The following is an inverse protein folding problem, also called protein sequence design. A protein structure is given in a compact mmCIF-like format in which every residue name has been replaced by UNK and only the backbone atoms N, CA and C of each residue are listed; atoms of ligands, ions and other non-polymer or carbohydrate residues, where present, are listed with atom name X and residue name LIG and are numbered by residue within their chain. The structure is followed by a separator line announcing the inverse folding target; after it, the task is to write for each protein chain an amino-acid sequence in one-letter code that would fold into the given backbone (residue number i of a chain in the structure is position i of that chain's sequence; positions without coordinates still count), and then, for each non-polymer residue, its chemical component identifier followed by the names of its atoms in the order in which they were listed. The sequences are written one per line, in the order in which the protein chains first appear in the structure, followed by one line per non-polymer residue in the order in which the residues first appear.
data_IF_130906646780
#
_entry.id   IF_130906646780
#
_cell.length_a   1.000
_cell.length_b   1.000
_cell.length_c   1.000
_cell.angle_alpha   90.00
_cell.angle_beta   90.00
_cell.angle_gamma   90.00
#
_symmetry.space_group_name_H-M   'P 1'
#
loop_
_entity.id
_entity.type
_entity.pdbx_description
1 polymer ?
#
# COMPACT_ATOMS: atom_id res chain seq x y z
N UNK A 1 39.39 50.47 0.36
CA UNK A 1 39.51 49.06 1.15
C UNK A 1 37.71 48.61 0.73
N UNK A 2 36.84 49.13 0.24
CA UNK A 2 35.57 48.44 0.40
C UNK A 2 35.43 47.37 -1.12
N UNK A 3 36.13 47.76 -2.34
CA UNK A 3 36.82 47.24 -2.96
C UNK A 3 36.91 45.80 -3.26
N UNK A 4 37.92 45.93 -1.71
CA UNK A 4 38.86 44.63 -1.81
C UNK A 4 38.09 43.66 -1.21
N UNK A 5 37.25 43.68 -0.50
CA UNK A 5 36.35 42.65 0.03
C UNK A 5 35.39 41.68 -0.50
N UNK A 6 35.37 42.16 -2.00
CA UNK A 6 34.11 41.66 -3.06
C UNK A 6 35.24 40.80 -3.36
N UNK A 7 36.67 40.33 -3.34
CA UNK A 7 37.09 39.66 -4.06
C UNK A 7 37.95 38.56 -3.28
N UNK A 8 37.59 38.66 -2.12
CA UNK A 8 38.07 37.63 -1.65
C UNK A 8 37.44 35.93 -1.45
N UNK A 9 38.49 35.21 -1.93
CA UNK A 9 37.89 33.76 -2.42
C UNK A 9 36.87 33.02 -1.28
N UNK A 10 37.16 33.32 -0.24
CA UNK A 10 35.51 33.44 0.80
C UNK A 10 34.24 34.04 0.50
N UNK A 11 34.15 34.87 0.06
CA UNK A 11 32.91 35.36 -0.71
C UNK A 11 32.61 34.86 -1.46
N UNK A 12 33.41 33.99 -2.63
CA UNK A 12 32.76 32.91 -3.39
C UNK A 12 32.15 31.64 -2.58
N UNK A 13 31.37 32.07 -1.10
CA UNK A 13 30.37 30.81 -1.01
C UNK A 13 29.55 30.24 -2.00
N UNK A 14 30.46 29.17 -2.16
CA UNK A 14 29.87 28.31 -2.93
C UNK A 14 28.46 28.09 -3.18
N UNK A 15 27.64 29.01 -4.22
CA UNK A 15 26.07 28.24 -4.85
C UNK A 15 26.52 26.97 -5.45
N UNK A 16 27.51 25.92 -5.04
CA UNK A 16 26.83 24.57 -5.29
C UNK A 16 25.50 24.27 -4.88
N UNK A 17 24.51 24.56 -6.09
CA UNK A 17 23.54 23.80 -6.04
C UNK A 17 23.95 22.45 -5.57
N UNK A 18 23.58 21.91 -4.08
CA UNK A 18 24.14 20.71 -4.09
C UNK A 18 22.83 20.06 -4.74
N UNK A 19 23.12 18.88 -5.70
CA UNK A 19 21.70 18.25 -5.99
C UNK A 19 20.84 17.59 -5.13
N UNK A 20 20.00 18.16 -5.22
CA UNK A 20 18.69 17.83 -3.85
C UNK A 20 18.78 16.35 -3.98
N UNK A 21 19.24 15.54 -2.84
CA UNK A 21 20.26 14.41 -3.15
C UNK A 21 18.61 13.82 -3.26
N UNK A 22 18.50 12.81 -4.67
CA UNK A 22 17.29 12.39 -4.80
C UNK A 22 17.00 11.16 -3.32
N UNK A 23 15.86 11.42 -2.83
CA UNK A 23 15.74 11.22 -1.66
C UNK A 23 16.33 9.20 -0.91
N UNK A 24 17.51 9.12 -0.67
CA UNK A 24 17.94 7.73 -0.98
C UNK A 24 17.61 6.65 -0.13
N UNK A 25 16.49 7.17 0.73
CA UNK A 25 15.62 6.12 1.81
C UNK A 25 14.17 5.83 0.50
N UNK A 26 13.65 6.34 -0.21
CA UNK A 26 12.84 6.00 -0.83
C UNK A 26 12.82 5.18 -1.78
N UNK A 27 14.51 5.06 -2.48
CA UNK A 27 14.51 4.20 -3.62
C UNK A 27 15.28 2.85 -2.57
N UNK A 28 15.85 2.60 -1.78
CA UNK A 28 15.64 1.77 -0.77
C UNK A 28 14.48 1.01 -0.56
N UNK A 29 12.84 2.03 0.28
CA UNK A 29 11.71 1.50 0.29
C UNK A 29 11.52 0.99 -0.87
N UNK A 30 11.44 1.66 -1.87
CA UNK A 30 11.05 0.82 -3.19
C UNK A 30 11.75 -0.65 -3.63
N UNK A 31 12.99 -0.87 -3.77
CA UNK A 31 13.61 -2.10 -4.11
C UNK A 31 13.07 -2.93 -2.67
N UNK A 32 13.30 -2.42 -2.20
CA UNK A 32 12.45 -3.55 -0.65
C UNK A 32 11.12 -4.20 -0.53
N UNK A 33 10.40 -3.16 -0.82
CA UNK A 33 9.25 -3.61 -1.83
C UNK A 33 8.49 -4.39 -2.60
N UNK A 34 9.60 -3.95 -3.42
CA UNK A 34 9.57 -4.48 -4.84
C UNK A 34 10.49 -6.35 -4.72
N UNK A 35 10.90 -6.04 -3.84
CA UNK A 35 11.73 -7.63 -3.55
C UNK A 35 10.69 -8.55 -2.99
N UNK A 36 9.86 -7.68 -1.98
CA UNK A 36 8.81 -8.54 -1.13
C UNK A 36 7.44 -8.76 -2.30
N UNK A 37 7.29 -7.66 -3.39
CA UNK A 37 6.00 -8.01 -4.38
C UNK A 37 6.15 -9.79 -4.79
N UNK A 38 7.58 -9.80 -5.39
CA UNK A 38 7.90 -10.65 -6.24
C UNK A 38 8.08 -11.97 -5.28
N UNK A 39 8.73 -11.77 -4.17
CA UNK A 39 8.57 -13.22 -3.61
C UNK A 39 7.20 -13.57 -3.15
N UNK A 40 6.26 -12.80 -2.45
CA UNK A 40 5.02 -12.98 -2.20
C UNK A 40 4.30 -13.78 -3.27
N UNK A 41 4.38 -12.70 -4.66
CA UNK A 41 3.75 -13.21 -6.22
C UNK A 41 4.08 -14.94 -6.46
N UNK A 42 5.48 -15.33 -5.71
CA UNK A 42 6.02 -16.28 -6.28
C UNK A 42 5.72 -17.11 -5.17
N UNK A 43 5.60 -17.41 -3.77
CA UNK A 43 4.43 -17.53 -3.01
C UNK A 43 3.64 -18.29 -3.61
N UNK A 44 2.27 -17.27 -3.76
CA UNK A 44 1.26 -17.27 -3.33
C UNK A 44 0.57 -17.62 -5.01
N UNK A 45 1.72 -17.43 -5.78
CA UNK A 45 1.16 -18.00 -7.70
C UNK A 45 0.15 -19.10 -7.78
N UNK A 46 0.52 -20.36 -6.94
CA UNK A 46 -0.24 -21.81 -7.44
C UNK A 46 -2.12 -20.78 -6.80
N UNK A 47 -1.81 -20.46 -5.59
CA UNK A 47 -3.11 -19.95 -5.12
C UNK A 47 -3.60 -19.22 -6.28
N UNK A 48 -3.33 -17.77 -6.55
CA UNK A 48 -3.85 -16.88 -7.18
C UNK A 48 -4.14 -17.81 -8.73
N UNK A 49 -3.47 -18.53 -9.52
CA UNK A 49 -4.19 -19.36 -10.68
C UNK A 49 -5.24 -19.77 -10.28
N UNK A 50 -5.23 -20.70 -9.39
CA UNK A 50 -6.23 -21.26 -8.61
C UNK A 50 -7.55 -20.52 -8.45
N UNK A 51 -7.42 -19.31 -8.37
CA UNK A 51 -8.47 -18.31 -7.45
C UNK A 51 -8.86 -18.56 -6.29
N UNK A 52 -7.82 -19.01 -5.67
CA UNK A 52 -8.05 -19.67 -4.17
C UNK A 52 -7.76 -18.15 -3.06
N UNK A 53 -8.16 -18.12 -1.82
CA UNK A 53 -8.08 -17.24 -0.84
C UNK A 53 -6.84 -18.33 0.21
N UNK A 54 -5.96 -18.20 0.45
CA UNK A 54 -5.15 -18.62 1.23
C UNK A 54 -6.13 -18.62 2.65
N UNK A 55 -6.64 -17.64 3.35
CA UNK A 55 -7.79 -17.53 4.46
C UNK A 55 -8.88 -17.33 3.89
N UNK A 56 -10.09 -18.17 4.53
CA UNK A 56 -11.12 -17.57 5.11
C UNK A 56 -11.40 -16.77 4.89
N UNK A 57 -11.15 -15.84 5.68
CA UNK A 57 -11.60 -14.54 5.81
C UNK A 57 -10.94 -12.85 5.17
N UNK A 58 -10.40 -13.68 3.95
CA UNK A 58 -10.39 -12.71 2.94
C UNK A 58 -11.40 -13.49 1.94
N UNK A 59 -11.40 -14.33 1.72
CA UNK A 59 -12.91 -14.97 0.91
C UNK A 59 -14.28 -13.83 1.62
N UNK A 60 -14.40 -14.28 2.30
CA UNK A 60 -15.42 -13.75 3.38
C UNK A 60 -15.74 -11.92 3.48
N UNK A 61 -13.85 -11.40 3.74
CA UNK A 61 -14.49 -9.99 3.45
C UNK A 61 -14.93 -9.40 1.86
N UNK A 62 -14.41 -10.22 0.84
CA UNK A 62 -14.59 -10.22 -0.27
C UNK A 62 -16.29 -10.17 -0.34
N UNK A 63 -16.78 -11.32 0.25
CA UNK A 63 -18.31 -11.15 -0.26
C UNK A 63 -18.97 -10.14 0.89
N UNK A 64 -18.65 -9.50 1.80
CA UNK A 64 -18.93 -8.19 2.64
C UNK A 64 -18.81 -7.05 1.46
N UNK A 65 -17.74 -6.87 0.97
CA UNK A 65 -17.41 -5.65 -0.35
C UNK A 65 -18.49 -6.01 -1.22
N UNK A 66 -18.84 -7.28 -2.08
CA UNK A 66 -19.76 -7.41 -2.80
C UNK A 66 -21.25 -7.09 -2.22
N UNK A 67 -21.85 -7.29 -1.24
CA UNK A 67 -23.01 -7.36 -0.48
C UNK A 67 -23.34 -5.64 -0.17
N UNK A 68 -21.71 -5.38 -0.08
CA UNK A 68 -21.90 -3.54 -0.03
C UNK A 68 -22.58 -2.83 -1.29
N UNK A 69 -21.89 -3.37 -2.27
CA UNK A 69 -21.68 -2.89 -3.64
C UNK A 69 -22.78 -3.00 -3.78
N UNK A 70 -23.60 -3.94 -3.70
CA UNK A 70 -24.88 -4.80 -4.24
C UNK A 70 -26.27 -3.79 -3.15
N UNK A 71 -25.75 -2.77 -2.20
CA UNK A 71 -26.31 -2.09 -1.84
C UNK A 71 -26.40 -2.51 -0.56
N UNK A 72 -26.39 -3.10 0.63
CA UNK A 72 -26.05 -3.39 1.81
C UNK A 72 -25.82 -1.78 2.48
N UNK A 73 -26.48 -1.61 3.80
CA UNK A 73 -25.75 0.20 3.96
C UNK A 73 -25.00 -0.28 4.70
N UNK A 74 -23.89 0.87 4.75
CA UNK A 74 -22.34 1.09 5.18
C UNK A 74 -22.69 0.82 7.04
N UNK A 75 -23.70 0.73 8.21
CA UNK A 75 -23.68 0.75 9.00
C UNK A 75 -24.35 -1.01 9.12
N UNK A 76 -24.90 -1.36 8.36
CA UNK A 76 -24.84 -3.38 8.61
C UNK A 76 -23.77 -3.47 8.02
N UNK A 77 -23.04 -4.16 8.75
CA UNK A 77 -22.05 -5.22 9.09
C UNK A 77 -22.46 -6.89 9.07
N UNK A 78 -23.28 -7.20 8.94
CA UNK A 78 -23.73 -8.62 9.02
C UNK A 78 -23.91 -9.48 7.73
N UNK A 79 -23.30 -10.19 7.84
CA UNK A 79 -23.07 -11.62 7.00
C UNK A 79 -23.89 -13.10 7.09
N UNK A 80 -25.10 -12.24 6.25
CA UNK A 80 -26.46 -12.91 5.73
C UNK A 80 -26.26 -14.48 5.60
N UNK A 81 -25.30 -14.37 5.06
CA UNK A 81 -25.27 -16.02 4.71
C UNK A 81 -24.30 -16.87 6.00
N UNK A 82 -24.63 -16.35 6.67
CA UNK A 82 -24.04 -17.34 7.98
C UNK A 82 -24.79 -16.97 9.38
N UNK A 83 -25.62 -18.34 9.76
CA UNK A 83 -26.62 -18.47 10.69
C UNK A 83 -27.77 -17.69 10.25
N UNK A 84 -27.93 -17.92 9.13
CA UNK A 84 -29.20 -17.32 8.09
C UNK A 84 -30.70 -17.65 9.02
N UNK A 85 -31.44 -17.02 8.94
CA UNK A 85 -31.29 -15.43 8.57
C UNK A 85 -31.08 -14.50 9.31
N UNK A 86 -30.37 -14.54 10.36
CA UNK A 86 -30.40 -13.16 11.42
C UNK A 86 -29.24 -12.77 10.96
N UNK A 87 -28.47 -13.67 10.67
CA UNK A 87 -26.98 -13.36 10.07
C UNK A 87 -25.94 -13.11 11.45
N UNK A 88 -24.70 -13.17 11.16
CA UNK A 88 -23.50 -13.19 12.18
C UNK A 88 -22.87 -11.46 12.04
N UNK A 89 -23.33 -10.71 12.91
CA UNK A 89 -22.67 -9.41 13.04
C UNK A 89 -20.95 -9.22 12.91
N UNK A 90 -20.71 -8.92 11.96
CA UNK A 90 -18.50 -9.39 11.22
C UNK A 90 -18.10 -7.79 12.45
N UNK A 91 -17.16 -8.32 12.56
CA UNK A 91 -16.11 -7.20 13.83
C UNK A 91 -15.25 -6.37 13.12
N UNK A 92 -15.24 -6.65 11.69
CA UNK A 92 -14.21 -5.78 10.64
C UNK A 92 -15.19 -4.06 10.88
N UNK A 93 -13.84 -3.15 10.18
CA UNK A 93 -14.68 -1.80 10.14
C UNK A 93 -14.19 -2.05 8.43
N UNK A 94 -15.48 -1.41 7.68
CA UNK A 94 -15.99 -0.98 6.56
C UNK A 94 -14.46 0.21 5.93
N UNK A 95 -13.84 0.65 7.10
CA UNK A 95 -12.66 1.80 6.52
C UNK A 95 -11.68 0.82 5.81
N UNK A 96 -11.91 -0.23 6.08
CA UNK A 96 -10.80 -1.49 5.21
C UNK A 96 -11.32 -2.36 4.51
N UNK A 97 -12.59 -2.11 3.72
CA UNK A 97 -13.21 -2.65 2.71
C UNK A 97 -13.26 -1.11 1.98
N UNK A 98 -13.20 0.08 2.38
CA UNK A 98 -13.02 0.95 1.15
C UNK A 98 -11.84 0.72 0.06
N UNK A 99 -10.64 0.73 0.13
CA UNK A 99 -9.90 0.86 -1.12
C UNK A 99 -9.91 -0.71 -1.81
N UNK A 100 -10.33 -1.75 -1.20
CA UNK A 100 -11.46 -2.70 -1.82
C UNK A 100 -12.39 -3.11 -2.64
N UNK A 101 -13.33 -2.23 -2.42
CA UNK A 101 -14.37 -1.31 -3.35
C UNK A 101 -14.02 -0.73 -4.15
N UNK A 102 -13.15 0.70 -3.86
CA UNK A 102 -13.07 1.47 -4.77
C UNK A 102 -12.05 0.85 -5.83
N UNK A 103 -11.18 -0.12 -5.57
CA UNK A 103 -10.50 -0.51 -7.03
C UNK A 103 -11.02 -1.61 -8.04
N UNK A 104 -12.32 -1.99 -7.32
CA UNK A 104 -13.29 -3.12 -7.89
C UNK A 104 -13.76 -2.31 -8.57
N UNK A 105 -14.19 -1.21 -8.16
CA UNK A 105 -15.15 -0.10 -8.97
C UNK A 105 -14.75 0.37 -9.94
N UNK A 106 -13.30 0.63 -10.10
CA UNK A 106 -12.13 1.65 -11.09
C UNK A 106 -12.55 0.36 -11.91
N UNK A 107 -12.12 -0.93 -11.67
CA UNK A 107 -11.17 -1.55 -13.03
C UNK A 107 -12.67 -3.03 -13.41
N UNK A 108 -13.86 -2.91 -13.02
CA UNK A 108 -14.58 -3.71 -13.63
C UNK A 108 -14.99 -3.61 -14.23
N UNK A 109 -14.94 -2.18 -14.94
CA UNK A 109 -15.27 -1.73 -16.38
C UNK A 109 -14.22 -1.89 -17.45
N UNK A 110 -13.30 -2.36 -17.14
CA UNK A 110 -11.99 -2.67 -18.10
C UNK A 110 -11.75 -3.96 -18.03
N UNK A 111 -12.03 -4.80 -16.54
CA UNK A 111 -11.95 -6.24 -16.94
C UNK A 111 -12.48 -6.84 -16.61
N UNK A 112 -13.60 -6.79 -16.02
CA UNK A 112 -15.07 -7.40 -15.57
C UNK A 112 -14.70 -7.50 -14.06
N UNK A 113 -15.83 -8.25 -13.69
CA UNK A 113 -16.23 -8.49 -11.89
C UNK A 113 -14.77 -9.94 -11.61
N UNK A 114 -14.98 -11.13 -12.39
CA UNK A 114 -13.52 -11.63 -11.78
C UNK A 114 -12.46 -11.37 -11.84
N UNK A 115 -12.04 -10.43 -12.74
CA UNK A 115 -10.85 -10.57 -12.90
C UNK A 115 -10.36 -9.14 -12.50
N UNK A 116 -11.41 -8.17 -11.72
CA UNK A 116 -11.45 -6.85 -10.73
C UNK A 116 -11.19 -7.47 -9.26
N UNK A 117 -11.83 -8.41 -8.99
CA UNK A 117 -11.67 -8.89 -7.66
C UNK A 117 -10.48 -9.48 -7.64
N UNK A 118 -9.93 -10.34 -8.40
CA UNK A 118 -8.72 -10.70 -8.42
C UNK A 118 -7.41 -9.86 -8.10
N UNK A 119 -7.66 -9.05 -8.97
CA UNK A 119 -6.58 -8.19 -9.29
C UNK A 119 -6.37 -7.08 -7.95
N UNK A 120 -7.86 -6.73 -7.06
CA UNK A 120 -8.15 -5.71 -6.37
C UNK A 120 -7.39 -7.02 -5.09
N UNK A 121 -7.94 -8.05 -4.76
CA UNK A 121 -7.12 -9.31 -3.43
C UNK A 121 -5.96 -9.46 -3.66
N UNK A 122 -5.14 -9.62 -4.71
CA UNK A 122 -3.48 -9.03 -4.99
C UNK A 122 -3.11 -7.70 -4.66
N UNK A 123 -3.79 -6.64 -5.17
CA UNK A 123 -3.08 -5.69 -5.39
C UNK A 123 -3.01 -4.80 -4.08
N UNK A 124 -4.92 -4.51 -3.34
CA UNK A 124 -4.67 -4.11 -2.29
C UNK A 124 -4.19 -4.29 -1.02
N UNK A 125 -3.53 -5.01 -0.75
CA UNK A 125 -2.44 -5.86 0.33
C UNK A 125 -1.04 -5.06 0.10
N UNK A 126 -0.49 -5.74 -1.14
CA UNK A 126 0.98 -5.46 -1.85
C UNK A 126 1.25 -3.48 -1.46
N UNK A 127 -0.05 -2.71 -1.94
CA UNK A 127 -0.33 -1.10 -1.64
C UNK A 127 0.02 -0.53 -0.18
N UNK A 128 -1.24 -1.45 -0.03
CA UNK A 128 -0.97 -0.84 1.92
C UNK A 128 0.04 -1.31 2.33
N UNK A 129 0.70 -2.53 1.92
CA UNK A 129 2.43 -2.52 2.42
C UNK A 129 3.11 -1.71 2.12
N UNK A 130 3.09 -1.21 0.94
CA UNK A 130 4.23 0.11 0.29
C UNK A 130 3.84 1.48 1.30
N UNK A 131 2.43 1.55 1.62
CA UNK A 131 1.89 3.00 2.13
C UNK A 131 2.48 2.33 3.47
N UNK A 132 2.63 1.34 4.58
CA UNK A 132 3.20 0.98 5.42
C UNK A 132 4.79 1.35 5.31
N UNK A 133 5.63 0.81 4.59
CA UNK A 133 6.90 0.63 4.56
C UNK A 133 7.37 2.30 4.18
N UNK A 134 6.27 3.34 3.20
CA UNK A 134 6.85 4.38 3.19
C UNK A 134 6.97 5.58 3.92
N UNK A 135 5.67 5.22 5.38
CA UNK A 135 5.43 5.78 6.48
C UNK A 135 6.69 5.61 7.26
N UNK A 136 7.33 3.86 7.52
CA UNK A 136 8.54 3.95 8.71
C UNK A 136 9.80 4.25 8.16
N UNK A 137 9.69 4.02 6.53
CA UNK A 137 11.24 4.62 5.99
C UNK A 137 11.42 6.29 5.91
N UNK A 138 10.59 6.76 6.20
CA UNK A 138 9.83 8.23 6.48
C UNK A 138 10.73 8.72 7.72
N UNK A 139 9.87 7.76 8.29
CA UNK A 139 9.93 8.32 9.88
C UNK A 139 11.31 7.74 10.28
N UNK A 140 12.03 6.89 9.45
CA UNK A 140 13.19 6.56 9.66
C UNK A 140 14.34 7.38 9.51
N UNK A 141 14.02 7.92 8.64
CA UNK A 141 14.89 8.63 7.72
C UNK A 141 15.12 10.08 8.74
N UNK A 142 13.76 10.22 9.32
CA UNK A 142 13.82 11.68 10.00
C UNK A 142 14.34 11.64 11.77
N UNK A 143 14.06 10.43 12.52
CA UNK A 143 14.64 9.97 13.63
C UNK A 143 16.12 9.60 13.52
N UNK A 144 16.68 8.90 12.66
CA UNK A 144 17.94 8.10 12.79
C UNK A 144 18.75 8.99 11.52
N UNK A 145 19.17 7.99 10.57
CA UNK A 145 19.84 8.19 9.75
C UNK A 145 18.90 7.47 8.16
N UNK A 146 19.62 7.80 6.71
CA UNK A 146 19.37 7.00 5.62
C UNK A 146 19.77 5.98 5.47
N UNK A 147 20.58 5.59 6.45
CA UNK A 147 21.24 3.99 5.85
C UNK A 147 20.64 2.69 6.71
N UNK A 148 20.18 3.40 8.34
CA UNK A 148 19.33 2.71 8.54
C UNK A 148 18.04 2.17 8.14
N UNK A 149 17.66 2.94 7.22
CA UNK A 149 16.27 2.69 6.65
C UNK A 149 15.90 0.99 5.74
N UNK A 150 16.92 0.62 5.38
CA UNK A 150 17.01 -0.49 4.38
C UNK A 150 17.07 -1.75 5.84
N UNK A 151 17.68 -1.32 7.14
CA UNK A 151 17.30 -2.18 7.97
C UNK A 151 15.99 -2.44 8.61
N UNK A 152 15.42 -1.51 9.21
CA UNK A 152 14.24 -1.19 9.33
C UNK A 152 13.26 -2.25 8.74
N UNK A 153 13.64 -1.96 6.99
CA UNK A 153 11.84 -2.18 6.09
C UNK A 153 12.34 -3.63 5.70
N UNK A 154 13.44 -4.68 6.39
CA UNK A 154 13.13 -5.92 6.48
C UNK A 154 12.57 -6.98 7.36
#
# INVERSE_FOLDING_TARGET
LVQAWRQSPEAQVNLQTTPNPAKPWLARVLIMWLVLVVMLLVIDAPAIRAERFGDPDDALRLIEVRDWLAGQSWFDVHQYRIAAPAGVAMHWSRLVDLPLAGMIVLLRPLLGQPMAELVTAVAVPLLTLLAALMLVGRLTAKLFDTETVGIVCL
#
